data_IF_008940004045
#
_entry.id   IF_008940004045
#
_cell.length_a   1.000
_cell.length_b   1.000
_cell.length_c   1.000
_cell.angle_alpha   90.00
_cell.angle_beta   90.00
_cell.angle_gamma   90.00
#
_symmetry.space_group_name_H-M   'P 1'
#
loop_
_entity.id
_entity.type
_entity.pdbx_description
1 polymer ?
#
# COMPACT_ATOMS: atom_id res chain seq x y z
N UNK A 1 -5.27 -43.09 13.50
CA UNK A 1 -5.36 -44.17 14.62
C UNK A 1 -4.55 -45.14 14.21
N UNK A 2 -4.52 -45.49 13.04
CA UNK A 2 -3.70 -46.40 11.52
C UNK A 2 -2.22 -45.95 11.28
N UNK A 3 -2.04 -44.92 11.74
CA UNK A 3 -0.57 -44.00 11.51
C UNK A 3 0.75 -44.45 12.76
N UNK A 4 -0.22 -44.70 13.76
CA UNK A 4 0.61 -44.95 15.32
C UNK A 4 1.10 -46.52 15.20
N UNK A 5 2.17 -46.41 15.75
CA UNK A 5 3.21 -47.22 16.17
C UNK A 5 2.38 -47.79 17.53
N UNK A 6 2.12 -46.67 18.11
CA UNK A 6 2.24 -46.83 19.97
C UNK A 6 1.43 -45.59 20.10
N UNK A 7 0.53 -45.84 20.76
CA UNK A 7 -0.35 -45.02 21.82
C UNK A 7 -0.42 -44.90 23.15
N UNK A 8 0.19 -43.40 24.04
CA UNK A 8 0.41 -43.62 25.37
C UNK A 8 -1.00 -42.58 25.92
N UNK A 9 -1.58 -43.24 26.62
CA UNK A 9 -2.47 -42.32 27.49
C UNK A 9 -2.11 -41.51 28.52
N UNK A 10 -2.33 -40.16 28.71
CA UNK A 10 -1.87 -38.62 29.00
C UNK A 10 -2.91 -38.45 29.84
N UNK A 11 -2.87 -38.13 31.06
CA UNK A 11 -3.71 -37.57 32.04
C UNK A 11 -3.10 -35.99 32.26
N UNK A 12 -1.97 -35.38 31.76
CA UNK A 12 -1.79 -34.11 31.56
C UNK A 12 -2.66 -33.47 30.64
N UNK A 13 -3.09 -32.59 30.83
CA UNK A 13 -4.30 -31.55 30.12
C UNK A 13 -3.54 -31.00 28.50
N UNK A 14 -3.83 -30.62 27.22
CA UNK A 14 -3.18 -30.36 26.40
C UNK A 14 -2.96 -28.50 26.88
N UNK A 15 -1.56 -28.26 26.75
CA UNK A 15 -1.60 -26.68 26.31
C UNK A 15 -2.10 -26.02 25.09
N UNK A 16 -3.16 -25.04 25.88
CA UNK A 16 -3.95 -24.39 25.41
C UNK A 16 -3.00 -22.68 24.84
N UNK A 17 -3.40 -21.78 23.67
CA UNK A 17 -3.03 -20.70 23.38
C UNK A 17 -3.90 -19.57 23.51
N UNK A 18 -4.18 -18.90 24.28
CA UNK A 18 -5.64 -17.82 24.17
C UNK A 18 -5.05 -16.57 23.21
N UNK A 19 -6.29 -16.77 22.64
CA UNK A 19 -6.41 -15.23 21.98
C UNK A 19 -5.51 -14.12 22.09
N UNK A 20 -4.75 -13.37 20.99
CA UNK A 20 -3.88 -12.76 21.05
C UNK A 20 -4.95 -11.05 21.39
N UNK A 21 -4.79 -10.51 22.48
CA UNK A 21 -5.74 -8.72 22.29
C UNK A 21 -4.54 -8.07 21.01
N UNK A 22 -5.85 -7.52 20.70
CA UNK A 22 -5.43 -6.36 18.92
C UNK A 22 -5.37 -4.94 19.84
N UNK A 23 -4.57 -4.37 20.04
CA UNK A 23 -4.56 -2.94 19.75
C UNK A 23 -4.34 -1.69 18.75
N UNK A 24 -4.77 -0.82 18.87
CA UNK A 24 -5.00 0.08 17.39
C UNK A 24 -3.71 0.37 16.50
N UNK A 25 -2.83 -0.50 17.15
CA UNK A 25 -1.72 -0.06 16.23
C UNK A 25 -1.40 -1.66 15.01
N UNK A 26 -2.04 -2.80 16.48
CA UNK A 26 -2.03 -3.98 15.15
C UNK A 26 -3.39 -3.76 14.12
N UNK A 27 -3.97 -3.10 14.53
CA UNK A 27 -5.78 -3.19 14.47
C UNK A 27 -5.58 -2.54 12.48
N UNK A 28 -4.37 -1.11 12.81
CA UNK A 28 -4.14 -0.13 11.24
C UNK A 28 -3.36 -1.04 10.96
N UNK A 29 -1.96 -1.43 11.26
CA UNK A 29 -1.19 -2.17 10.47
C UNK A 29 -2.24 -3.77 9.83
N UNK A 30 -3.35 -4.54 10.15
CA UNK A 30 -3.72 -5.50 9.67
C UNK A 30 -4.52 -4.94 9.02
N UNK A 31 -5.18 -3.83 9.20
CA UNK A 31 -6.01 -3.05 7.84
C UNK A 31 -4.96 -2.95 6.46
N UNK A 32 -3.86 -2.47 6.43
CA UNK A 32 -2.74 -1.90 5.85
C UNK A 32 -2.28 -3.32 4.89
N UNK A 33 -2.13 -4.63 6.08
CA UNK A 33 -2.10 -5.50 4.83
C UNK A 33 -3.14 -6.40 4.16
N UNK A 34 -4.45 -6.45 5.39
CA UNK A 34 -5.94 -6.66 4.01
C UNK A 34 -5.99 -6.13 2.80
N UNK A 35 -5.53 -4.69 3.04
CA UNK A 35 -5.81 -3.63 1.87
C UNK A 35 -4.86 -4.53 0.46
N UNK A 36 -3.92 -4.88 0.61
CA UNK A 36 -2.70 -5.46 -0.49
C UNK A 36 -3.19 -7.05 -0.80
N UNK A 37 -4.13 -7.73 0.01
CA UNK A 37 -4.79 -9.27 -0.11
C UNK A 37 -6.03 -9.16 -0.60
N UNK A 38 -6.38 -9.46 -2.04
CA UNK A 38 -6.75 -9.44 -2.96
C UNK A 38 -8.14 -10.91 -2.68
N UNK A 39 -9.14 -10.52 -3.52
CA UNK A 39 -9.76 -12.18 -3.35
C UNK A 39 -9.37 -13.37 -4.06
N UNK A 40 -9.24 -14.48 -3.76
CA UNK A 40 -8.82 -15.69 -4.46
C UNK A 40 -7.04 -16.06 -3.97
N UNK A 41 -6.39 -15.05 -3.00
CA UNK A 41 -5.33 -15.07 -2.89
C UNK A 41 -5.04 -16.08 -1.80
N UNK A 42 -3.99 -16.82 -2.26
CA UNK A 42 -3.29 -17.84 -1.03
C UNK A 42 -2.31 -17.39 -0.15
N UNK A 43 -2.85 -17.48 1.06
CA UNK A 43 -2.06 -16.68 2.28
C UNK A 43 -1.32 -17.54 2.83
N UNK A 44 0.06 -17.01 3.63
CA UNK A 44 0.76 -17.80 4.55
C UNK A 44 -0.05 -16.79 5.98
N UNK A 45 0.23 -17.78 7.13
CA UNK A 45 -0.53 -16.75 8.14
C UNK A 45 0.18 -17.29 9.17
N UNK A 46 0.73 -16.73 10.13
CA UNK A 46 1.20 -17.19 11.74
C UNK A 46 0.53 -16.71 13.05
N UNK A 47 1.04 -16.62 14.14
CA UNK A 47 0.98 -16.29 15.33
C UNK A 47 1.11 -15.28 15.73
N UNK A 48 0.11 -14.34 16.58
CA UNK A 48 0.33 -13.34 17.58
C UNK A 48 -0.77 -11.97 16.86
N UNK A 49 -0.61 -10.78 17.49
CA UNK A 49 -1.88 -9.67 17.21
C UNK A 49 -1.96 -9.55 16.10
N UNK A 50 -1.09 -9.17 15.31
CA UNK A 50 -1.54 -8.92 13.82
C UNK A 50 -2.02 -10.23 13.19
N UNK A 51 -1.84 -11.15 13.18
CA UNK A 51 -2.96 -12.33 12.43
C UNK A 51 -4.26 -12.38 13.04
N UNK A 52 -4.24 -12.01 14.23
CA UNK A 52 -5.52 -12.08 15.23
C UNK A 52 -6.18 -10.77 14.34
N UNK A 53 -5.64 -9.73 14.17
CA UNK A 53 -6.74 -8.64 13.76
C UNK A 53 -6.96 -9.15 12.47
N UNK A 54 -5.77 -9.58 11.58
CA UNK A 54 -5.80 -9.77 9.78
C UNK A 54 -7.18 -10.48 9.59
N UNK A 55 -7.38 -11.30 10.57
CA UNK A 55 -8.88 -12.35 10.48
C UNK A 55 -9.47 -11.56 10.40
N UNK A 56 -10.12 -10.53 11.48
CA UNK A 56 -11.25 -9.60 11.13
C UNK A 56 -11.02 -8.92 10.10
N UNK A 57 -10.02 -8.43 9.44
CA UNK A 57 -10.42 -7.41 8.39
C UNK A 57 -10.42 -8.43 6.90
N UNK A 58 -9.90 -9.41 6.96
CA UNK A 58 -9.95 -10.49 5.77
C UNK A 58 -11.50 -11.17 5.75
N UNK A 59 -12.07 -11.22 6.96
CA UNK A 59 -13.28 -11.83 6.76
C UNK A 59 -14.93 -11.49 5.74
N UNK A 60 -14.23 -9.79 5.15
CA UNK A 60 -14.95 -9.68 3.96
C UNK A 60 -14.56 -9.92 2.46
N UNK A 61 -13.36 -10.83 2.73
CA UNK A 61 -13.13 -10.88 1.59
C UNK A 61 -13.65 -12.41 0.73
N UNK A 62 -13.64 -13.14 -0.29
CA UNK A 62 -14.30 -14.22 -0.94
C UNK A 62 -12.94 -14.87 -1.82
N UNK A 63 -12.80 -16.36 -1.24
CA UNK A 63 -12.24 -17.18 -2.20
C UNK A 63 -10.91 -17.30 -1.76
N UNK A 64 -10.50 -16.55 -0.71
CA UNK A 64 -9.28 -17.11 0.13
C UNK A 64 -8.61 -18.73 0.10
N UNK A 65 -7.35 -19.01 0.02
CA UNK A 65 -6.83 -19.88 0.56
C UNK A 65 -5.70 -19.73 1.16
N UNK A 66 -5.58 -20.93 1.87
CA UNK A 66 -4.51 -21.25 3.23
C UNK A 66 -3.26 -22.40 2.94
N UNK A 67 -2.56 -21.92 3.06
CA UNK A 67 -1.12 -22.73 2.90
C UNK A 67 -0.13 -22.59 4.04
N UNK A 68 0.01 -22.57 4.82
CA UNK A 68 0.74 -22.31 6.44
C UNK A 68 1.02 -23.14 7.37
N UNK A 69 2.63 -22.80 7.78
CA UNK A 69 2.79 -24.06 8.98
C UNK A 69 1.68 -23.98 10.12
N UNK A 70 1.11 -22.67 10.55
CA UNK A 70 0.23 -23.33 11.80
C UNK A 70 -1.25 -22.38 11.19
N UNK A 71 -2.32 -22.91 12.02
CA UNK A 71 -3.46 -23.24 11.68
C UNK A 71 -4.42 -22.63 13.21
N UNK A 72 -4.74 -21.06 13.32
CA UNK A 72 -5.35 -20.41 14.22
C UNK A 72 -6.43 -20.63 14.84
N UNK A 73 -7.43 -19.56 15.50
CA UNK A 73 -8.76 -19.71 15.98
C UNK A 73 -8.79 -18.38 14.86
N UNK A 74 -8.06 -17.33 14.42
CA UNK A 74 -8.55 -16.55 13.09
C UNK A 74 -8.81 -16.91 11.60
N UNK A 75 -7.85 -17.89 11.68
CA UNK A 75 -8.09 -19.14 10.37
C UNK A 75 -9.21 -19.46 10.38
N UNK A 76 -10.13 -20.27 11.70
CA UNK A 76 -10.76 -20.78 12.06
C UNK A 76 -12.14 -20.38 11.73
N UNK A 77 -11.80 -18.99 12.47
CA UNK A 77 -13.01 -17.34 11.92
C UNK A 77 -13.23 -17.06 10.19
N UNK A 78 -11.99 -17.08 9.65
CA UNK A 78 -11.95 -17.12 8.18
C UNK A 78 -12.66 -18.40 7.78
N UNK A 79 -12.60 -19.61 7.82
CA UNK A 79 -13.16 -20.54 7.10
C UNK A 79 -15.09 -20.19 7.79
N UNK A 80 -15.26 -19.98 9.12
CA UNK A 80 -16.59 -20.12 9.48
C UNK A 80 -17.42 -18.74 8.58
N UNK A 81 -16.69 -17.73 8.50
CA UNK A 81 -17.56 -16.61 7.52
C UNK A 81 -17.21 -16.86 6.16
N UNK A 82 -16.80 -17.70 5.78
CA UNK A 82 -17.19 -18.21 4.31
C UNK A 82 -15.86 -17.43 3.40
N UNK A 83 -14.93 -16.77 3.84
CA UNK A 83 -14.12 -15.57 3.95
C UNK A 83 -12.56 -16.98 2.39
N UNK A 84 -12.48 -17.49 3.79
CA UNK A 84 -11.44 -19.00 2.82
C UNK A 84 -12.19 -20.33 2.40
N UNK A 85 -12.38 -20.41 1.28
CA UNK A 85 -12.66 -21.25 0.67
C UNK A 85 -12.21 -22.13 -0.52
N UNK A 86 -10.27 -22.20 -0.18
CA UNK A 86 -9.51 -23.12 -0.37
C UNK A 86 -9.87 -23.30 -2.09
N UNK A 87 -10.80 -22.75 -2.72
CA UNK A 87 -11.34 -23.96 -4.26
C UNK A 87 -10.35 -23.23 -5.10
N UNK A 88 -9.76 -21.93 -5.03
CA UNK A 88 -8.75 -21.53 -5.98
C UNK A 88 -7.49 -22.09 -5.62
N UNK A 89 -7.38 -23.00 -4.75
CA UNK A 89 -5.84 -23.37 -4.74
C UNK A 89 -5.31 -24.82 -5.81
N UNK A 90 -4.42 -25.32 -6.01
CA UNK A 90 -3.78 -25.82 -6.80
C UNK A 90 -3.35 -27.26 -6.26
N UNK A 91 -2.99 -27.03 -5.37
CA UNK A 91 -2.13 -27.71 -3.92
C UNK A 91 -3.53 -27.90 -2.67
N UNK A 92 -4.23 -29.12 -2.44
CA UNK A 92 -4.89 -29.66 -1.38
C UNK A 92 -5.91 -28.52 -2.15
N UNK A 93 -6.67 -28.35 -3.13
CA UNK A 93 -7.80 -27.45 -3.49
C UNK A 93 -9.30 -28.11 -2.20
N UNK A 94 -10.08 -27.08 -1.75
CA UNK A 94 -11.03 -26.96 -0.98
C UNK A 94 -10.50 -27.70 0.39
N UNK A 95 -9.09 -27.59 1.07
CA UNK A 95 -8.62 -27.66 1.72
C UNK A 95 -7.45 -26.57 2.50
N UNK A 96 -7.76 -26.21 3.99
CA UNK A 96 -7.19 -25.39 4.38
C UNK A 96 -5.40 -26.43 4.68
N UNK A 97 -4.21 -25.94 4.15
CA UNK A 97 -3.13 -26.53 4.52
C UNK A 97 -2.35 -26.29 5.97
N UNK A 98 -1.90 -26.56 6.85
CA UNK A 98 -0.96 -26.57 8.36
C UNK A 98 -0.49 -27.59 8.33
N UNK A 99 0.50 -27.28 9.29
CA UNK A 99 1.36 -28.43 10.05
C UNK A 99 1.15 -28.88 11.45
N UNK A 100 0.60 -27.90 12.06
CA UNK A 100 0.17 -27.27 13.60
C UNK A 100 -1.12 -26.62 13.74
N UNK A 101 -1.39 -26.79 14.99
CA UNK A 101 -2.83 -25.90 15.25
C UNK A 101 -2.25 -25.27 16.49
N UNK A 102 -2.75 -23.95 17.02
CA UNK A 102 -2.20 -23.55 18.43
C UNK A 102 -3.43 -22.38 18.52
N UNK A 103 -4.10 -22.82 19.32
CA UNK A 103 -4.93 -21.79 20.13
C UNK A 103 -6.27 -22.35 20.81
N UNK A 104 -7.05 -21.95 21.02
CA UNK A 104 -8.04 -22.24 22.51
C UNK A 104 -8.19 -23.68 22.20
N UNK A 105 -9.27 -24.07 23.33
CA UNK A 105 -9.85 -25.30 23.34
C UNK A 105 -11.27 -25.19 22.49
N UNK A 106 -11.59 -24.09 21.81
CA UNK A 106 -12.84 -24.00 20.63
C UNK A 106 -11.74 -24.75 19.60
N UNK A 107 -11.09 -24.17 19.31
CA UNK A 107 -10.31 -24.49 17.78
C UNK A 107 -10.14 -26.20 18.19
N UNK A 108 -9.62 -26.52 19.02
CA UNK A 108 -9.24 -27.54 18.97
C UNK A 108 -10.52 -28.81 19.12
N UNK A 109 -11.94 -28.52 19.36
CA UNK A 109 -13.04 -29.16 19.55
C UNK A 109 -13.43 -29.02 17.89
N UNK A 110 -13.07 -27.81 17.56
CA UNK A 110 -13.79 -27.31 15.68
C UNK A 110 -12.97 -28.02 14.81
N UNK A 111 -11.46 -28.63 15.16
CA UNK A 111 -10.85 -28.99 14.44
C UNK A 111 -11.04 -30.48 14.30
N UNK A 112 -11.49 -31.37 15.77
CA UNK A 112 -12.00 -32.83 15.53
C UNK A 112 -12.46 -33.17 14.16
N UNK A 113 -11.86 -34.03 13.37
CA UNK A 113 -12.51 -34.83 12.01
C UNK A 113 -13.03 -33.18 11.19
N UNK A 114 -12.72 -32.36 10.71
CA UNK A 114 -12.76 -31.42 9.93
C UNK A 114 -12.64 -31.28 9.33
N UNK A 115 -13.04 -31.79 8.12
CA UNK A 115 -12.54 -32.35 6.75
C UNK A 115 -11.93 -31.01 5.71
N UNK A 116 -12.01 -29.69 6.20
CA UNK A 116 -12.08 -28.34 5.31
C UNK A 116 -10.41 -28.07 6.04
N UNK A 117 -9.63 -28.38 6.59
CA UNK A 117 -8.40 -28.44 7.29
C UNK A 117 -7.81 -29.87 6.88
N UNK A 118 -6.34 -30.03 6.29
CA UNK A 118 -5.54 -30.79 5.94
C UNK A 118 -4.17 -30.54 6.91
N UNK A 119 -3.89 -31.75 7.80
CA UNK A 119 -2.65 -31.47 8.48
C UNK A 119 -1.60 -32.44 7.80
N UNK A 120 -0.17 -32.12 7.31
CA UNK A 120 0.85 -32.85 6.56
C UNK A 120 2.17 -32.20 7.01
N UNK A 121 3.17 -33.16 7.33
CA UNK A 121 4.38 -33.00 7.67
C UNK A 121 5.03 -31.83 6.89
N UNK A 122 6.02 -30.79 8.05
CA UNK A 122 6.35 -29.52 7.93
C UNK A 122 7.04 -29.52 6.39
N UNK A 123 7.94 -30.77 6.00
CA UNK A 123 8.52 -30.53 4.62
C UNK A 123 7.68 -30.75 3.96
N UNK A 124 6.76 -30.96 3.91
CA UNK A 124 5.38 -31.11 2.90
C UNK A 124 5.40 -29.18 2.76
N UNK A 125 4.54 -29.23 3.79
CA UNK A 125 3.83 -27.66 4.05
C UNK A 125 4.85 -26.31 3.24
N UNK A 126 5.85 -26.73 3.66
CA UNK A 126 7.23 -25.91 3.66
C UNK A 126 7.96 -25.95 2.43
N UNK A 127 7.53 -27.17 1.66
CA UNK A 127 8.27 -27.18 0.31
C UNK A 127 8.23 -26.06 -0.11
N UNK A 128 8.63 -25.04 -0.81
CA UNK A 128 8.74 -23.99 -1.81
C UNK A 128 8.04 -24.00 -3.10
N UNK A 129 7.93 -25.40 -3.69
CA UNK A 129 7.76 -25.94 -4.82
C UNK A 129 6.19 -26.55 -4.40
N UNK A 130 5.75 -26.72 -3.44
CA UNK A 130 3.98 -27.06 -3.36
C UNK A 130 3.57 -25.86 -3.04
N UNK A 131 3.93 -25.02 -1.80
CA UNK A 131 3.47 -23.66 -2.17
C UNK A 131 3.24 -22.82 -3.14
N UNK A 132 4.29 -23.12 -4.11
CA UNK A 132 4.72 -22.10 -5.83
C UNK A 132 3.37 -22.54 -6.93
N UNK A 133 2.90 -23.94 -5.89
CA UNK A 133 1.82 -24.18 -7.13
C UNK A 133 0.50 -23.91 -6.90
N UNK A 134 0.23 -23.12 -5.91
CA UNK A 134 -0.66 -22.29 -5.61
C UNK A 134 -0.61 -20.93 -6.47
N UNK A 135 -1.45 -20.46 -7.11
CA UNK A 135 -1.23 -19.05 -7.84
C UNK A 135 -1.83 -18.24 -6.75
N UNK A 136 -1.14 -16.56 -7.08
CA UNK A 136 -1.09 -15.76 -6.37
C UNK A 136 -0.89 -16.25 -4.22
N UNK A 137 0.23 -16.87 -4.17
CA UNK A 137 0.45 -16.97 -3.26
C UNK A 137 1.27 -15.57 -2.40
N UNK A 138 0.37 -14.77 -1.43
CA UNK A 138 0.99 -14.23 -0.78
C UNK A 138 1.58 -14.49 0.70
N UNK A 139 3.09 -14.15 0.48
CA UNK A 139 3.76 -14.88 2.25
C UNK A 139 3.36 -13.51 2.91
N UNK A 140 2.71 -13.64 3.82
CA UNK A 140 2.93 -12.64 5.19
C UNK A 140 3.39 -12.73 6.25
N UNK A 141 4.62 -12.11 6.45
CA UNK A 141 5.81 -12.15 6.91
C UNK A 141 5.58 -11.48 8.57
N UNK A 142 6.04 -11.82 9.40
CA UNK A 142 6.59 -10.46 11.18
C UNK A 142 7.80 -10.14 11.05
N UNK A 143 8.18 -9.31 10.55
CA UNK A 143 9.79 -8.55 11.09
C UNK A 143 10.00 -7.84 12.32
N UNK A 144 11.03 -7.81 12.82
CA UNK A 144 10.93 -6.79 14.28
C UNK A 144 11.58 -5.56 13.60
N UNK A 145 12.35 -4.90 12.31
CA UNK A 145 13.49 -3.89 11.67
C UNK A 145 13.08 -4.11 10.45
N UNK A 146 12.76 -3.20 9.99
CA UNK A 146 13.43 -2.51 8.61
C UNK A 146 14.18 -1.35 8.34
N UNK A 147 15.59 -1.93 7.12
CA UNK A 147 16.10 -0.62 7.06
C UNK A 147 15.85 -0.03 5.91
N UNK A 148 16.41 1.44 5.56
CA UNK A 148 16.15 1.82 4.24
C UNK A 148 16.37 1.05 3.00
N UNK A 149 17.34 0.15 3.03
CA UNK A 149 17.29 -0.51 1.77
C UNK A 149 16.79 -1.61 1.52
N UNK A 150 15.35 -1.88 2.44
CA UNK A 150 14.94 -3.32 2.67
C UNK A 150 15.27 -4.49 3.04
N UNK A 151 16.51 -4.37 3.67
CA UNK A 151 17.12 -5.60 4.74
C UNK A 151 16.27 -5.34 5.78
N UNK A 152 16.04 -6.98 6.27
CA UNK A 152 15.12 -6.99 7.38
C UNK A 152 16.24 -7.79 8.21
N UNK A 153 15.62 -7.15 9.47
CA UNK A 153 16.36 -8.24 10.99
C UNK A 153 14.51 -8.63 11.49
N UNK A 154 14.92 -9.80 11.39
CA UNK A 154 13.69 -10.92 12.19
C UNK A 154 14.11 -11.28 13.52
N UNK A 155 14.81 -10.88 14.29
CA UNK A 155 15.15 -11.18 15.53
C UNK A 155 15.29 -9.75 16.02
N UNK A 156 14.84 -9.33 17.41
CA UNK A 156 15.50 -8.28 18.13
C UNK A 156 16.68 -8.41 19.10
N UNK A 157 17.52 -7.41 19.59
CA UNK A 157 18.35 -8.30 20.70
C UNK A 157 19.78 -7.71 19.35
N UNK A 158 20.77 -6.90 20.11
CA UNK A 158 22.03 -7.14 19.67
C UNK A 158 22.82 -8.21 20.05
N UNK A 159 23.40 -9.36 19.66
CA UNK A 159 23.86 -10.40 20.17
C UNK A 159 23.54 -11.36 20.87
N UNK A 160 22.05 -11.85 20.66
CA UNK A 160 21.64 -13.02 21.51
C UNK A 160 20.24 -13.42 20.81
N UNK A 161 20.24 -14.51 20.03
CA UNK A 161 19.31 -15.08 19.18
C UNK A 161 18.74 -15.87 20.18
N UNK A 162 17.27 -15.05 20.33
CA UNK A 162 16.30 -16.10 21.21
C UNK A 162 15.12 -16.97 20.33
N UNK A 163 15.53 -16.85 19.13
CA UNK A 163 14.19 -17.85 18.35
C UNK A 163 15.57 -18.23 17.04
N UNK A 164 14.70 -19.22 16.38
CA UNK A 164 15.08 -19.65 14.73
C UNK A 164 14.57 -18.44 13.80
N UNK A 165 14.95 -18.55 12.41
CA UNK A 165 14.41 -17.52 11.79
C UNK A 165 13.22 -17.56 11.51
N UNK A 166 12.54 -18.93 11.49
CA UNK A 166 11.22 -19.66 11.40
C UNK A 166 11.07 -20.31 9.98
N UNK A 167 10.03 -20.22 9.15
CA UNK A 167 9.54 -20.62 7.81
C UNK A 167 9.54 -19.13 6.85
N UNK A 168 10.93 -18.28 7.04
CA UNK A 168 10.81 -17.08 6.55
C UNK A 168 11.30 -17.35 4.69
N UNK A 169 12.39 -17.99 4.89
CA UNK A 169 12.61 -18.38 3.70
C UNK A 169 11.84 -19.11 2.67
N UNK A 170 11.46 -20.57 3.11
CA UNK A 170 10.54 -21.29 2.12
C UNK A 170 9.65 -20.88 1.86
N UNK A 171 8.86 -19.93 2.98
CA UNK A 171 7.67 -18.85 2.32
C UNK A 171 7.85 -18.30 1.36
N UNK A 172 8.83 -17.30 1.51
CA UNK A 172 9.43 -16.28 0.60
C UNK A 172 9.65 -17.29 -0.73
N UNK A 173 10.51 -18.01 -1.00
CA UNK A 173 10.66 -18.74 -2.00
C UNK A 173 9.54 -19.49 -2.93
N UNK A 174 8.70 -19.66 -1.66
CA UNK A 174 7.25 -20.53 -2.46
C UNK A 174 6.67 -19.20 -2.78
N UNK A 175 6.60 -17.68 -2.41
CA UNK A 175 5.99 -16.51 -2.68
C UNK A 175 6.72 -16.73 -4.43
N UNK A 176 7.34 -16.70 -4.63
CA UNK A 176 8.49 -16.27 -5.66
C UNK A 176 8.13 -17.35 -6.84
N UNK A 177 8.38 -18.48 -6.40
CA UNK A 177 7.68 -19.62 -7.49
C UNK A 177 5.90 -19.70 -8.05
N UNK A 178 5.47 -19.07 -7.16
CA UNK A 178 4.02 -18.82 -7.09
C UNK A 178 3.68 -17.84 -8.41
N UNK A 179 3.09 -18.21 -9.33
CA UNK A 179 2.11 -17.38 -10.58
C UNK A 179 2.04 -15.55 -9.65
N UNK A 180 2.09 -14.76 -10.24
CA UNK A 180 2.01 -13.44 -9.37
C UNK A 180 1.81 -13.84 -7.86
N UNK A 181 2.53 -14.34 -7.42
CA UNK A 181 3.05 -14.72 -5.75
C UNK A 181 3.50 -13.05 -5.00
N UNK A 182 3.48 -12.85 -4.15
CA UNK A 182 4.07 -11.88 -3.37
C UNK A 182 4.54 -11.93 -2.08
N UNK A 183 5.45 -11.44 -2.05
CA UNK A 183 6.39 -11.28 -0.17
C UNK A 183 6.31 -9.44 0.03
N UNK A 184 5.35 -10.03 1.66
CA UNK A 184 5.52 -8.85 2.58
C UNK A 184 5.87 -8.84 4.01
N UNK A 185 6.75 -8.03 4.45
CA UNK A 185 7.05 -8.27 6.34
C UNK A 185 6.08 -7.28 6.97
N UNK A 186 5.38 -7.24 7.69
CA UNK A 186 4.71 -6.54 8.28
C UNK A 186 5.13 -6.38 9.77
N UNK A 187 5.55 -5.18 10.14
CA UNK A 187 5.47 -4.75 11.87
C UNK A 187 5.26 -3.07 12.08
N UNK A 188 4.84 -3.23 13.42
CA UNK A 188 4.76 -1.72 13.98
C UNK A 188 5.72 -1.21 13.54
N UNK A 189 5.27 0.52 13.30
CA UNK A 189 6.54 1.27 13.00
C UNK A 189 8.00 1.68 14.39
N UNK A 190 6.81 1.63 15.60
CA UNK A 190 7.65 1.33 16.75
C UNK A 190 7.73 0.20 17.75
N UNK A 191 8.54 -0.27 17.87
CA UNK A 191 8.38 -1.15 19.15
C UNK A 191 7.33 -0.88 20.60
N UNK A 192 7.72 -1.81 21.64
CA UNK A 192 6.57 -1.52 22.49
C UNK A 192 7.21 -0.52 23.58
N UNK A 193 8.58 -0.62 23.53
CA UNK A 193 9.34 0.52 24.28
C UNK A 193 9.44 2.25 23.73
N UNK A 194 9.12 2.01 22.60
CA UNK A 194 8.76 3.25 21.93
C UNK A 194 10.06 3.52 20.68
N UNK A 195 10.93 2.55 20.63
CA UNK A 195 11.91 2.46 19.60
C UNK A 195 11.71 2.10 18.59
N UNK A 196 11.90 3.14 17.31
CA UNK A 196 12.13 2.51 15.83
C UNK A 196 12.47 0.92 15.05
N UNK A 197 11.32 1.01 14.73
CA UNK A 197 11.66 -0.50 13.83
C UNK A 197 11.82 -0.02 12.31
N UNK A 198 11.72 0.89 11.93
CA UNK A 198 11.69 1.81 10.43
C UNK A 198 13.39 2.15 10.65
N UNK A 199 14.56 1.65 10.11
CA UNK A 199 15.67 2.35 10.80
C UNK A 199 17.18 2.52 9.24
N UNK A 200 18.06 3.19 9.64
CA UNK A 200 18.72 3.48 8.81
C UNK A 200 19.58 2.05 8.41
N UNK A 201 20.06 1.37 9.05
CA UNK A 201 20.76 -0.17 8.74
C UNK A 201 20.29 -1.49 9.63
N UNK A 202 20.12 -2.25 9.54
CA UNK A 202 20.60 -3.48 10.07
C UNK A 202 21.03 -4.88 10.58
N UNK A 203 22.25 -3.99 9.86
CA UNK A 203 24.00 -4.87 9.72
C UNK A 203 23.98 -5.06 11.62
N UNK A 204 23.80 -4.32 12.42
CA UNK A 204 24.20 -5.06 13.72
C UNK A 204 23.19 -6.08 13.96
N UNK A 205 22.34 -6.39 13.27
CA UNK A 205 21.33 -7.33 14.20
C UNK A 205 21.49 -8.72 13.58
N UNK A 206 21.41 -9.78 14.99
CA UNK A 206 21.85 -11.09 14.56
C UNK A 206 21.40 -11.79 13.11
N UNK A 207 20.40 -11.75 13.16
CA UNK A 207 18.92 -12.79 12.07
C UNK A 207 18.93 -11.44 11.10
N UNK A 208 19.29 -11.17 10.01
CA UNK A 208 19.11 -10.48 8.69
C UNK A 208 18.87 -11.31 7.65
N UNK A 209 17.58 -10.61 7.15
CA UNK A 209 16.79 -11.26 5.85
C UNK A 209 17.59 -10.54 4.32
N UNK A 210 18.19 -10.65 3.91
CA UNK A 210 19.07 -9.85 3.02
C UNK A 210 18.90 -9.81 1.65
N UNK A 211 17.83 -10.31 1.39
CA UNK A 211 17.14 -10.96 -0.26
C UNK A 211 15.98 -9.51 -0.84
N UNK A 212 16.63 -8.43 -0.41
CA UNK A 212 15.32 -6.69 -0.67
C UNK A 212 15.51 -6.74 -2.03
N UNK A 213 16.42 -7.36 -2.89
CA UNK A 213 15.94 -7.36 -4.34
C UNK A 213 14.52 -8.26 -5.12
N UNK A 214 14.02 -9.04 -3.88
CA UNK A 214 12.61 -9.96 -4.32
C UNK A 214 11.64 -9.38 -3.50
N UNK A 215 12.47 -8.87 -2.26
CA UNK A 215 11.12 -8.12 -1.50
C UNK A 215 10.12 -7.26 -1.78
N UNK A 216 8.71 -7.64 -2.11
CA UNK A 216 8.02 -6.57 -2.51
C UNK A 216 7.37 -5.85 -1.64
N UNK A 217 6.98 -5.74 -0.85
CA UNK A 217 6.21 -5.05 0.26
C UNK A 217 6.88 -4.74 1.52
N UNK A 218 6.89 -3.58 2.06
CA UNK A 218 7.10 -3.56 4.07
C UNK A 218 6.02 -2.85 4.19
N UNK A 219 5.19 -3.40 5.20
CA UNK A 219 3.53 -2.72 5.78
C UNK A 219 4.14 -2.10 7.02
N UNK A 220 3.37 -1.17 8.11
CA UNK A 220 3.07 -0.59 8.74
C UNK A 220 2.11 -0.50 9.15
N UNK A 221 1.34 0.36 10.91
CA UNK A 221 0.28 1.04 10.71
C UNK A 221 0.08 2.39 9.67
N UNK A 222 0.94 3.08 9.52
CA UNK A 222 1.17 4.46 8.59
C UNK A 222 1.33 3.91 7.30
N UNK A 223 1.06 2.47 6.67
CA UNK A 223 1.14 2.45 5.23
C UNK A 223 1.69 1.15 4.29
N UNK A 224 1.97 0.98 3.50
CA UNK A 224 2.44 0.17 2.49
C UNK A 224 3.52 0.78 1.96
N UNK A 225 4.87 0.32 1.71
CA UNK A 225 6.14 0.50 0.87
C UNK A 225 6.02 -0.18 0.03
N UNK A 226 6.12 0.22 -1.67
CA UNK A 226 6.23 -0.66 -2.14
C UNK A 226 7.67 -0.77 -2.99
N UNK A 227 8.40 -1.95 -2.72
CA UNK A 227 10.17 -1.96 -3.26
C UNK A 227 10.21 -2.66 -4.42
N UNK A 228 9.46 -3.58 -4.61
CA UNK A 228 9.73 -4.45 -6.45
C UNK A 228 9.90 -3.30 -7.34
N UNK A 229 11.35 -3.25 -7.66
CA UNK A 229 11.65 -2.62 -9.02
C UNK A 229 11.79 -1.53 -8.93
N UNK A 230 12.20 -1.05 -7.94
CA UNK A 230 12.36 0.50 -7.25
C UNK A 230 14.28 0.77 -6.68
N UNK A 231 14.58 1.53 -7.02
CA UNK A 231 16.12 2.15 -7.03
C UNK A 231 16.43 2.28 -5.37
N UNK A 232 17.40 1.93 -4.77
CA UNK A 232 17.81 2.18 -3.52
C UNK A 232 17.05 3.05 -2.36
N UNK A 233 17.03 4.47 -3.06
CA UNK A 233 16.59 5.82 -2.90
C UNK A 233 15.10 6.12 -2.84
N UNK A 234 14.21 5.50 -3.97
CA UNK A 234 12.92 5.30 -4.13
C UNK A 234 12.39 4.28 -2.86
N UNK A 235 12.77 2.97 -2.37
CA UNK A 235 12.66 2.21 -1.37
C UNK A 235 12.94 3.31 -0.03
N UNK A 236 14.31 3.57 0.17
CA UNK A 236 14.39 4.69 1.59
C UNK A 236 13.04 5.49 1.51
N UNK A 237 12.74 5.88 0.77
CA UNK A 237 11.98 7.07 0.57
C UNK A 237 10.54 6.49 0.83
N UNK A 238 10.08 5.32 -0.22
CA UNK A 238 9.05 4.54 0.81
C UNK A 238 8.97 4.12 1.87
N UNK A 239 9.96 3.32 2.70
CA UNK A 239 10.03 3.12 3.87
C UNK A 239 10.28 4.15 5.08
N UNK A 240 10.62 5.52 4.53
CA UNK A 240 10.70 6.80 5.52
C UNK A 240 9.13 6.91 5.55
N UNK A 241 8.58 7.23 4.43
CA UNK A 241 6.88 7.52 3.98
C UNK A 241 5.93 6.26 5.20
N UNK A 242 6.74 5.27 5.44
CA UNK A 242 5.40 4.53 6.67
C UNK A 242 6.36 4.56 7.95
N UNK A 243 7.44 4.72 8.05
CA UNK A 243 8.08 5.13 9.40
C UNK A 243 7.03 6.21 10.51
N UNK A 244 7.42 5.69 11.48
CA UNK A 244 6.84 6.98 12.78
C UNK A 244 6.41 8.42 12.23
N UNK A 245 5.71 9.33 12.48
CA UNK A 245 5.59 10.75 11.98
C UNK A 245 6.74 11.03 12.74
N UNK A 246 7.62 11.12 14.03
CA UNK A 246 7.97 11.52 15.24
C UNK A 246 9.76 11.07 14.19
N UNK A 247 9.91 9.72 13.63
CA UNK A 247 11.01 9.30 13.39
C UNK A 247 11.33 9.99 11.94
N UNK A 248 10.54 10.16 11.14
CA UNK A 248 11.01 10.26 9.41
C UNK A 248 11.99 11.59 9.30
N UNK A 249 11.93 12.99 10.12
CA UNK A 249 12.83 13.46 9.85
C UNK A 249 14.29 13.12 9.98
N UNK A 250 14.03 12.41 10.89
CA UNK A 250 16.06 11.83 11.92
C UNK A 250 16.52 11.17 10.51
N UNK A 251 15.12 10.23 9.81
CA UNK A 251 15.69 8.72 9.11
C UNK A 251 16.02 9.46 8.20
N UNK A 252 15.69 10.99 7.14
CA UNK A 252 15.96 11.81 6.15
C UNK A 252 17.36 12.19 6.09
N UNK A 253 17.44 12.99 7.83
CA UNK A 253 19.45 13.20 7.59
C UNK A 253 20.15 12.42 7.53
N UNK A 254 19.58 11.27 8.25
CA UNK A 254 20.69 10.15 8.12
C UNK A 254 20.70 9.32 7.04
N UNK A 255 19.78 8.96 6.38
CA UNK A 255 19.78 9.05 4.62
C UNK A 255 20.63 9.55 3.98
N UNK A 256 20.51 11.30 4.12
CA UNK A 256 21.45 12.02 3.63
C UNK A 256 22.37 11.77 3.41
N UNK A 257 22.98 11.71 5.03
CA UNK A 257 24.08 11.64 5.76
C UNK A 257 25.31 10.29 5.24
N UNK A 258 24.48 9.61 4.81
CA UNK A 258 24.71 8.11 4.18
C UNK A 258 24.81 8.04 3.01
N UNK A 259 24.91 9.32 1.96
CA UNK A 259 24.30 9.41 0.51
C UNK A 259 23.31 8.48 -0.03
N UNK A 260 22.19 7.81 0.46
CA UNK A 260 20.96 7.03 0.13
C UNK A 260 20.29 7.98 -0.80
N UNK A 261 19.71 9.02 0.06
CA UNK A 261 18.95 10.60 -0.61
C UNK A 261 19.94 11.47 -0.71
N UNK A 262 19.39 12.18 -1.80
CA UNK A 262 19.87 13.54 -2.37
C UNK A 262 20.33 14.41 -1.03
N UNK A 263 21.41 15.56 -1.27
CA UNK A 263 21.56 15.98 0.02
C UNK A 263 20.53 17.59 -0.41
N UNK A 264 20.16 17.84 -1.67
CA UNK A 264 18.73 18.79 -1.93
C UNK A 264 17.64 17.87 -1.35
N UNK A 265 17.44 16.87 -1.03
CA UNK A 265 16.00 16.42 -0.81
C UNK A 265 15.38 16.74 -0.08
N UNK A 266 14.41 17.24 -0.26
CA UNK A 266 12.91 18.01 0.27
C UNK A 266 12.01 16.79 0.95
N UNK A 267 11.57 17.66 2.49
CA UNK A 267 10.87 16.19 3.02
C UNK A 267 10.26 17.22 3.35
N UNK A 268 8.61 17.35 3.87
CA UNK A 268 8.19 17.97 4.65
C UNK A 268 8.08 17.30 5.70
N UNK A 269 8.72 17.11 7.35
CA UNK A 269 8.21 16.48 8.54
C UNK A 269 6.87 16.46 8.72
N UNK A 270 6.45 17.69 8.02
CA UNK A 270 5.27 18.37 8.90
C UNK A 270 3.75 17.27 7.90
N UNK A 271 4.02 16.98 6.83
CA UNK A 271 2.91 16.25 6.08
C UNK A 271 2.95 14.82 6.29
N UNK A 272 3.97 14.07 7.10
CA UNK A 272 3.43 12.79 7.41
C UNK A 272 2.47 12.90 8.47
N UNK A 273 1.79 14.13 9.26
CA UNK A 273 1.03 14.30 10.58
C UNK A 273 -0.40 14.60 9.52
N UNK A 274 -0.31 15.06 8.43
CA UNK A 274 -1.35 15.25 7.18
C UNK A 274 -1.85 14.81 6.53
N UNK A 275 -1.29 13.31 6.52
CA UNK A 275 -1.09 12.27 5.16
C UNK A 275 -2.90 12.26 5.45
N UNK A 276 -3.87 12.33 4.21
CA UNK A 276 -5.13 12.50 3.91
C UNK A 276 -5.54 10.98 3.49
N UNK A 277 -5.13 10.08 4.64
CA UNK A 277 -5.84 8.58 4.43
C UNK A 277 -6.85 8.53 3.93
N UNK A 278 -7.88 9.36 3.80
CA UNK A 278 -9.43 9.38 3.96
C UNK A 278 -9.41 9.52 2.65
N UNK A 279 -9.09 10.01 1.91
CA UNK A 279 -8.73 10.27 0.30
C UNK A 279 -8.40 9.03 -0.92
N UNK A 280 -8.39 8.08 0.17
CA UNK A 280 -7.72 6.69 -0.86
C UNK A 280 -9.15 6.24 -1.14
N UNK A 281 -9.68 6.03 -2.50
CA UNK A 281 -10.71 5.50 -3.09
C UNK A 281 -10.37 4.58 -4.53
N UNK A 282 -10.90 3.76 -5.16
CA UNK A 282 -10.79 2.84 -5.58
C UNK A 282 -11.94 2.89 -6.79
N UNK A 283 -12.18 3.29 -8.33
CA UNK A 283 -12.78 3.44 -8.84
C UNK A 283 -12.69 2.62 -10.58
N UNK A 284 -13.49 1.87 -10.79
CA UNK A 284 -13.36 0.92 -11.94
C UNK A 284 -14.05 1.93 -13.21
N UNK A 285 -13.30 2.27 -14.53
CA UNK A 285 -13.28 2.81 -15.63
C UNK A 285 -13.94 1.89 -16.79
N UNK A 286 -13.94 2.55 -18.05
CA UNK A 286 -14.35 1.34 -18.96
C UNK A 286 -13.44 0.52 -18.98
N UNK A 287 -13.36 -0.18 -19.96
CA UNK A 287 -12.74 -1.63 -20.42
C UNK A 287 -12.07 -2.31 -19.03
N UNK A 288 -13.51 -2.32 -17.59
CA UNK A 288 -12.75 -2.98 -16.58
C UNK A 288 -11.01 -2.61 -16.06
N UNK A 289 -11.19 -1.22 -16.50
CA UNK A 289 -10.01 -0.65 -15.89
C UNK A 289 -10.00 -0.05 -14.09
N UNK A 290 -9.23 -0.41 -13.40
CA UNK A 290 -9.43 -0.24 -12.37
C UNK A 290 -7.99 0.81 -11.61
N UNK A 291 -8.91 1.55 -11.41
CA UNK A 291 -7.68 2.80 -10.99
C UNK A 291 -7.79 3.27 -9.14
N UNK A 292 -7.00 2.95 -8.34
CA UNK A 292 -6.77 3.63 -7.81
C UNK A 292 -6.03 4.77 -6.95
N UNK A 293 -7.12 5.71 -6.24
CA UNK A 293 -6.73 6.90 -6.12
C UNK A 293 -6.29 7.34 -4.87
N UNK A 294 -5.55 8.37 -4.78
CA UNK A 294 -4.38 9.10 -2.80
C UNK A 294 -3.77 9.45 -3.51
N UNK A 295 -3.73 10.75 -1.84
CA UNK A 295 -2.55 11.69 -2.12
C UNK A 295 -1.22 11.36 -2.67
N UNK A 296 -0.81 12.30 -3.37
CA UNK A 296 1.11 12.07 -3.50
C UNK A 296 1.59 12.03 -2.68
N UNK A 297 3.12 11.13 -2.22
CA UNK A 297 3.70 11.42 -1.49
C UNK A 297 5.29 11.59 -2.11
N UNK A 298 5.79 11.80 -1.09
CA UNK A 298 7.60 11.74 -1.73
C UNK A 298 8.14 10.91 -2.15
N UNK A 299 7.86 9.88 -2.12
CA UNK A 299 8.13 8.71 -2.58
C UNK A 299 7.49 8.18 -4.07
N UNK A 300 6.64 8.91 -4.31
CA UNK A 300 6.07 9.20 -6.00
C UNK A 300 7.12 9.98 -6.81
N UNK A 301 8.48 10.73 -6.35
CA UNK A 301 8.83 11.30 -7.44
C UNK A 301 9.51 10.92 -8.47
N UNK A 302 9.96 9.56 -8.71
CA UNK A 302 10.22 8.89 -9.47
C UNK A 302 9.51 8.35 -10.78
N UNK A 303 7.75 8.11 -10.14
CA UNK A 303 6.99 7.77 -10.84
C UNK A 303 6.14 8.76 -11.72
N UNK A 304 6.28 9.96 -10.84
CA UNK A 304 5.86 11.20 -11.59
C UNK A 304 6.99 11.78 -12.48
N UNK A 305 7.74 11.20 -12.43
CA UNK A 305 8.70 12.01 -13.02
C UNK A 305 8.82 10.80 -14.79
N UNK A 306 8.39 9.90 -14.52
CA UNK A 306 8.44 8.76 -15.48
C UNK A 306 7.24 8.72 -15.60
N UNK A 307 5.40 9.36 -15.63
CA UNK A 307 4.72 9.96 -16.29
C UNK A 307 4.91 10.72 -16.97
N UNK A 308 6.04 12.16 -16.68
CA UNK A 308 6.90 13.41 -17.55
C UNK A 308 6.63 12.61 -18.73
N UNK A 309 7.90 12.03 -18.73
CA UNK A 309 8.33 11.32 -19.77
C UNK A 309 7.83 10.17 -20.34
N UNK A 310 6.41 10.18 -20.62
CA UNK A 310 5.59 9.40 -21.50
C UNK A 310 4.67 10.20 -22.01
N UNK A 311 4.66 11.98 -21.69
CA UNK A 311 4.03 12.21 -22.75
C UNK A 311 4.42 12.52 -23.67
N UNK A 312 3.93 13.21 -24.72
CA UNK A 312 4.11 13.76 -25.74
C UNK A 312 4.56 15.33 -25.68
N UNK A 313 5.21 15.73 -26.97
CA UNK A 313 5.69 17.13 -26.89
C UNK A 313 4.55 18.16 -26.20
N UNK A 314 2.93 17.93 -27.22
CA UNK A 314 2.09 18.46 -27.19
C UNK A 314 1.47 18.59 -26.04
N UNK A 315 1.09 17.23 -25.12
CA UNK A 315 1.39 17.23 -23.67
C UNK A 315 1.30 17.76 -22.53
N UNK A 316 2.73 17.93 -22.80
CA UNK A 316 3.92 18.57 -22.10
C UNK A 316 3.53 20.14 -22.51
N UNK A 317 3.50 20.89 -23.56
CA UNK A 317 2.90 21.55 -23.87
C UNK A 317 1.96 22.86 -23.14
N UNK A 318 1.00 21.66 -23.50
CA UNK A 318 -0.60 22.31 -22.57
C UNK A 318 -0.51 22.08 -21.56
N UNK A 319 0.37 21.42 -20.61
CA UNK A 319 0.29 21.51 -19.56
C UNK A 319 1.30 22.29 -18.52
N UNK A 320 2.10 22.70 -19.17
CA UNK A 320 3.25 23.85 -18.95
C UNK A 320 3.34 25.06 -19.44
N UNK A 321 2.71 25.35 -20.19
CA UNK A 321 2.66 26.40 -21.33
C UNK A 321 3.97 26.67 -21.72
N UNK A 322 5.34 25.90 -21.72
CA UNK A 322 6.39 25.63 -22.40
C UNK A 322 6.85 24.61 -22.98
N UNK A 323 7.79 24.68 -24.08
CA UNK A 323 8.42 22.86 -24.11
C UNK A 323 9.24 23.06 -23.40
N UNK A 324 9.18 21.91 -22.34
CA UNK A 324 9.68 21.52 -21.09
C UNK A 324 10.12 20.04 -21.52
N UNK A 325 11.55 20.01 -21.63
CA UNK A 325 12.34 18.45 -22.20
C UNK A 325 12.69 18.01 -21.09
N UNK A 326 13.19 18.50 -20.37
CA UNK A 326 13.48 17.93 -18.69
C UNK A 326 13.10 17.77 -17.54
N UNK A 327 12.97 17.41 -17.05
CA UNK A 327 11.80 17.29 -15.63
C UNK A 327 13.00 17.31 -14.59
N UNK A 328 13.83 17.98 -14.38
CA UNK A 328 15.28 18.02 -13.19
C UNK A 328 14.53 17.58 -11.79
N UNK A 329 15.13 16.91 -10.99
CA UNK A 329 15.22 16.44 -9.22
C UNK A 329 14.39 17.68 -8.63
N UNK A 330 14.67 18.79 -8.68
CA UNK A 330 14.31 19.82 -7.54
C UNK A 330 12.75 20.48 -7.92
N UNK A 331 13.13 20.45 -9.26
CA UNK A 331 11.42 21.06 -9.62
C UNK A 331 10.46 19.94 -9.91
N UNK A 332 10.87 18.53 -9.64
CA UNK A 332 9.96 17.48 -9.62
C UNK A 332 9.81 17.07 -7.72
N UNK A 333 10.43 17.75 -6.72
CA UNK A 333 10.51 18.02 -5.47
C UNK A 333 9.47 19.08 -5.25
N UNK A 334 9.10 20.01 -5.69
CA UNK A 334 7.75 20.83 -5.49
C UNK A 334 6.47 20.22 -5.73
N UNK A 335 6.24 19.00 -6.69
CA UNK A 335 5.38 18.28 -7.06
C UNK A 335 4.85 17.87 -6.27
N UNK A 336 5.95 16.95 -5.44
CA UNK A 336 5.84 15.72 -4.41
C UNK A 336 4.99 15.79 -3.00
N UNK A 337 6.22 17.13 -2.59
CA UNK A 337 6.48 17.35 -1.58
C UNK A 337 4.89 18.76 -1.55
N UNK A 338 4.00 18.31 -1.35
CA UNK A 338 2.74 18.91 -1.24
C UNK A 338 2.13 19.32 0.31
N UNK A 339 1.47 20.59 1.45
CA UNK A 339 1.56 20.41 2.27
C UNK A 339 0.26 19.92 2.83
N UNK A 340 -0.79 19.20 2.03
CA UNK A 340 -2.45 18.83 1.95
C UNK A 340 -2.90 19.61 2.31
N UNK A 341 -2.67 21.08 2.51
CA UNK A 341 -3.66 22.36 3.24
C UNK A 341 -3.86 23.66 1.97
N UNK A 342 -3.05 23.90 1.68
CA UNK A 342 -2.48 24.78 0.61
C UNK A 342 -2.34 24.62 -0.62
N UNK A 343 -1.71 23.03 -0.61
CA UNK A 343 -1.52 22.43 -1.81
C UNK A 343 -1.66 21.02 -1.66
N UNK A 344 -2.69 20.70 -2.52
CA UNK A 344 -3.09 19.01 -2.80
C UNK A 344 -2.80 18.85 -4.07
N UNK A 345 -1.93 17.59 -4.02
CA UNK A 345 -1.63 16.76 -5.32
C UNK A 345 -2.73 15.72 -5.53
N UNK A 346 -3.29 14.39 -5.95
CA UNK A 346 -4.15 13.10 -6.23
C UNK A 346 -3.36 12.04 -7.27
N UNK A 347 -2.83 11.51 -7.28
CA UNK A 347 -2.45 10.65 -8.04
C UNK A 347 -3.56 9.42 -8.10
N UNK A 348 -3.51 8.57 -9.35
CA UNK A 348 -4.50 7.72 -9.82
C UNK A 348 -3.30 6.55 -10.55
N UNK A 349 -2.89 5.39 -9.34
CA UNK A 349 -2.46 4.74 -9.90
C UNK A 349 -3.18 2.91 -10.34
N UNK A 350 -2.31 2.71 -10.94
CA UNK A 350 -2.81 0.97 -11.67
C UNK A 350 -1.47 0.37 -10.73
N UNK A 351 -1.93 -1.20 -10.73
CA UNK A 351 -1.11 -2.51 -10.68
C UNK A 351 -0.97 -2.84 -11.72
N UNK A 352 0.21 -2.81 -12.67
CA UNK A 352 0.75 -3.28 -13.63
C UNK A 352 2.06 -4.69 -13.04
N UNK A 353 1.67 -5.98 -13.11
CA UNK A 353 2.61 -6.89 -12.59
C UNK A 353 3.35 -6.88 -11.10
N UNK A 354 2.53 -6.45 -10.46
CA UNK A 354 2.28 -6.07 -8.84
C UNK A 354 3.42 -4.51 -8.63
N UNK A 355 3.33 -3.79 -9.46
CA UNK A 355 4.07 -2.95 -9.54
C UNK A 355 3.52 -1.58 -9.58
N UNK A 356 3.32 -0.57 -8.98
CA UNK A 356 2.63 0.63 -8.63
C UNK A 356 2.64 1.97 -10.08
N UNK A 357 2.05 1.72 -10.79
CA UNK A 357 2.59 2.78 -11.72
C UNK A 357 1.20 3.91 -11.81
N UNK A 358 1.60 5.60 -11.83
CA UNK A 358 1.02 6.47 -11.60
C UNK A 358 0.75 6.96 -13.29
N UNK A 359 -0.57 6.84 -13.20
CA UNK A 359 -0.81 6.89 -14.89
C UNK A 359 -2.03 8.87 -15.36
N UNK A 360 -2.03 9.04 -13.75
CA UNK A 360 -2.78 10.64 -13.62
C UNK A 360 -2.53 10.86 -12.26
N UNK A 361 -2.97 12.38 -12.38
CA UNK A 361 -2.56 13.59 -11.60
C UNK A 361 -3.35 14.71 -12.00
N UNK A 362 -4.29 14.89 -10.08
CA UNK A 362 -4.32 16.16 -10.26
C UNK A 362 -4.28 16.97 -9.15
N UNK A 363 -4.12 18.32 -9.27
CA UNK A 363 -3.92 19.08 -8.28
C UNK A 363 -4.56 20.60 -7.95
N UNK A 364 -4.24 21.15 -6.59
CA UNK A 364 -4.53 22.54 -6.72
C UNK A 364 -3.84 23.21 -5.76
N UNK A 365 -3.42 24.53 -6.09
CA UNK A 365 -2.70 25.36 -4.82
C UNK A 365 -3.70 26.49 -4.71
N UNK A 366 -3.39 26.84 -3.69
CA UNK A 366 -3.92 28.04 -3.36
C UNK A 366 -3.67 29.49 -3.52
N UNK A 367 -4.33 30.25 -4.26
CA UNK A 367 -4.24 31.30 -4.79
C UNK A 367 -4.18 32.60 -3.44
N UNK A 368 -3.07 33.15 -2.45
CA UNK A 368 -2.38 34.13 -2.33
C UNK A 368 -3.11 35.36 -2.46
N UNK A 369 -3.22 35.71 -3.86
CA UNK A 369 -3.26 36.88 -4.43
C UNK A 369 -4.69 37.36 -4.54
N UNK A 370 -5.55 36.82 -4.36
CA UNK A 370 -7.01 36.69 -4.78
C UNK A 370 -7.82 37.08 -3.16
N UNK A 371 -8.44 37.81 -2.86
CA UNK A 371 -9.26 37.96 -1.75
C UNK A 371 -10.23 36.94 -1.68
N UNK A 372 -10.38 36.25 -2.59
CA UNK A 372 -11.15 34.91 -2.61
C UNK A 372 -10.44 33.70 -1.83
N UNK A 373 -10.76 32.51 -1.42
CA UNK A 373 -10.06 31.37 -1.17
C UNK A 373 -10.13 30.56 -2.39
N UNK A 374 -9.87 31.11 -3.20
CA UNK A 374 -9.45 30.39 -4.65
C UNK A 374 -8.45 29.45 -4.50
N UNK A 375 -8.15 28.31 -5.41
CA UNK A 375 -7.48 27.80 -5.97
C UNK A 375 -6.87 27.45 -6.93
N UNK A 376 -5.60 27.71 -7.50
CA UNK A 376 -5.68 26.90 -9.25
C UNK A 376 -5.26 25.21 -9.23
N UNK A 377 -5.93 25.05 -10.41
CA UNK A 377 -5.92 23.80 -10.62
C UNK A 377 -5.43 23.20 -11.75
N UNK A 378 -5.19 22.11 -12.14
CA UNK A 378 -4.20 21.50 -13.46
C UNK A 378 -4.68 19.94 -13.26
N UNK A 379 -4.55 19.37 -14.04
CA UNK A 379 -4.42 17.97 -14.10
C UNK A 379 -3.97 17.55 -15.19
N UNK A 380 -3.30 16.06 -15.29
CA UNK A 380 -2.83 15.61 -16.39
C UNK A 380 -2.96 13.85 -16.46
N UNK A 381 -3.22 13.47 -17.39
CA UNK A 381 -3.69 11.52 -17.96
C UNK A 381 -2.71 10.95 -18.88
N UNK A 382 -2.13 10.02 -18.74
CA UNK A 382 -1.57 9.78 -19.87
C UNK A 382 -2.28 9.00 -20.72
N UNK A 383 -1.76 9.60 -22.23
CA UNK A 383 -2.55 9.32 -22.89
C UNK A 383 -2.90 7.90 -23.19
N UNK A 384 -1.89 7.14 -23.13
CA UNK A 384 -2.61 5.85 -22.70
C UNK A 384 -3.99 5.10 -22.67
N UNK A 385 -4.30 6.21 -21.21
CA UNK A 385 -5.81 6.37 -20.23
C UNK A 385 -6.77 7.35 -20.75
N UNK A 386 -6.40 8.41 -21.98
CA UNK A 386 -7.53 8.96 -21.90
C UNK A 386 -8.68 8.61 -22.41
N UNK A 387 -9.84 9.66 -22.44
CA UNK A 387 -10.99 9.11 -23.14
C UNK A 387 -11.89 8.19 -22.09
N UNK A 388 -10.98 7.72 -20.69
CA UNK A 388 -12.11 6.56 -20.06
C UNK A 388 -12.65 7.18 -19.09
N UNK A 389 -12.69 9.29 -18.45
CA UNK A 389 -13.32 9.69 -17.70
C UNK A 389 -12.57 9.75 -16.69
N UNK A 390 -11.20 9.80 -16.01
CA UNK A 390 -10.37 9.67 -15.12
C UNK A 390 -10.50 11.21 -14.83
N UNK A 391 -10.10 11.94 -15.72
CA UNK A 391 -9.83 13.55 -15.10
C UNK A 391 -11.17 13.96 -14.85
N UNK A 392 -12.35 13.40 -15.56
CA UNK A 392 -13.25 14.31 -15.06
C UNK A 392 -13.65 13.19 -13.27
N UNK A 393 -13.14 12.14 -13.35
CA UNK A 393 -13.45 12.16 -11.75
C UNK A 393 -12.64 12.43 -10.91
N UNK A 394 -11.03 12.52 -11.47
CA UNK A 394 -10.22 13.27 -10.51
C UNK A 394 -11.15 15.14 -10.09
N UNK A 395 -11.32 15.95 -11.17
CA UNK A 395 -11.95 17.09 -11.17
C UNK A 395 -12.82 16.60 -10.18
N UNK A 396 -14.00 15.96 -9.98
CA UNK A 396 -15.25 16.00 -9.13
C UNK A 396 -14.10 15.38 -7.66
N UNK A 397 -13.26 14.80 -7.45
CA UNK A 397 -12.70 14.26 -6.47
C UNK A 397 -12.08 15.54 -5.77
N UNK A 398 -11.27 16.06 -6.49
CA UNK A 398 -10.38 17.62 -5.89
C UNK A 398 -11.55 18.99 -5.57
N UNK A 399 -12.23 18.76 -6.26
CA UNK A 399 -13.58 20.02 -5.55
C UNK A 399 -13.78 19.61 -4.11
N UNK A 400 -14.32 18.08 -3.98
CA UNK A 400 -14.60 17.86 -2.78
C UNK A 400 -13.93 17.87 -1.56
N UNK A 401 -12.49 17.81 -2.02
CA UNK A 401 -11.37 17.54 -0.80
C UNK A 401 -11.10 19.12 -0.41
N UNK A 402 -11.19 20.28 -1.93
CA UNK A 402 -11.00 21.30 -1.79
C UNK A 402 -11.69 22.46 -0.97
N UNK A 403 -13.67 22.07 -1.15
CA UNK A 403 -14.54 21.97 -0.03
C UNK A 403 -14.27 21.87 1.05
N UNK A 404 -13.57 20.95 1.49
CA UNK A 404 -13.38 20.11 2.96
C UNK A 404 -12.32 21.50 3.82
N UNK A 405 -11.23 21.51 2.67
CA UNK A 405 -10.21 22.69 2.77
C UNK A 405 -10.78 24.12 3.09
N UNK A 406 -12.17 24.43 2.96
CA UNK A 406 -12.61 26.24 2.76
C UNK A 406 -11.88 26.72 1.50
N UNK A 407 -12.04 25.74 0.48
CA UNK A 407 -12.08 26.57 -0.92
C UNK A 407 -13.24 26.76 -1.59
N UNK A 408 -13.33 28.21 -2.00
CA UNK A 408 -14.65 28.38 -2.63
C UNK A 408 -14.61 28.02 -4.14
N UNK A 409 -13.77 27.85 -4.72
CA UNK A 409 -13.45 27.75 -6.63
C UNK A 409 -12.31 27.37 -6.89
N UNK A 410 -12.76 27.27 -8.27
CA UNK A 410 -10.77 27.16 -8.78
C UNK A 410 -10.74 28.27 -9.91
N UNK A 411 -9.39 28.47 -10.07
CA UNK A 411 -9.07 29.32 -11.37
C UNK A 411 -8.18 28.04 -11.86
N UNK A 412 -7.75 28.35 -13.59
CA UNK A 412 -7.51 27.31 -14.52
C UNK A 412 -7.32 28.46 -15.57
N UNK A 413 -6.18 27.98 -15.99
CA UNK A 413 -5.19 28.60 -17.36
C UNK A 413 -5.68 27.59 -18.61
N UNK A 414 -5.93 27.83 -19.61
CA UNK A 414 -5.94 26.17 -20.74
C UNK A 414 -5.80 26.73 -22.02
N UNK A 415 -4.75 26.37 -22.73
CA UNK A 415 -4.47 26.64 -24.14
C UNK A 415 -6.06 26.76 -25.14
N UNK A 416 -6.34 26.98 -25.70
CA UNK A 416 -7.53 27.45 -26.32
C UNK A 416 -7.68 26.26 -27.31
N UNK A 417 -6.77 25.67 -27.71
CA UNK A 417 -6.45 24.36 -28.62
C UNK A 417 -6.50 23.17 -27.72
N UNK A 418 -6.38 23.28 -26.77
CA UNK A 418 -6.57 21.66 -25.59
C UNK A 418 -8.20 21.53 -25.25
N UNK A 419 -8.83 21.24 -26.26
CA UNK A 419 -10.32 21.15 -26.75
C UNK A 419 -10.61 20.03 -25.32
N UNK A 420 -10.28 19.11 -25.52
CA UNK A 420 -10.30 18.24 -25.02
C UNK A 420 -10.42 18.34 -23.12
N UNK A 421 -9.46 19.32 -22.59
CA UNK A 421 -9.65 19.65 -21.37
C UNK A 421 -10.30 20.61 -20.97
N UNK A 422 -11.32 21.60 -21.81
CA UNK A 422 -12.11 22.19 -21.78
C UNK A 422 -13.65 21.87 -21.83
N UNK A 423 -13.58 20.19 -22.28
CA UNK A 423 -14.69 19.22 -22.16
C UNK A 423 -14.69 19.09 -20.61
N UNK A 424 -13.88 19.01 -19.79
CA UNK A 424 -13.65 18.16 -18.70
C UNK A 424 -14.08 19.50 -18.08
N UNK A 425 -13.88 20.68 -17.89
CA UNK A 425 -14.62 21.90 -17.38
C UNK A 425 -16.20 22.31 -17.22
N UNK A 426 -16.05 22.31 -18.73
CA UNK A 426 -17.27 22.70 -19.29
C UNK A 426 -18.27 21.22 -18.29
N UNK A 427 -18.21 20.40 -18.02
CA UNK A 427 -19.09 19.25 -17.08
C UNK A 427 -19.22 19.58 -15.67
N UNK A 428 -18.57 20.59 -15.38
CA UNK A 428 -18.86 21.19 -14.06
C UNK A 428 -20.25 21.41 -13.61
N UNK A 429 -21.22 21.12 -12.60
CA UNK A 429 -22.03 21.04 -11.92
C UNK A 429 -22.49 22.62 -11.73
N UNK A 430 -21.14 24.03 -11.86
CA UNK A 430 -21.48 25.19 -11.70
C UNK A 430 -20.94 26.45 -12.53
N UNK A 431 -21.10 27.38 -12.64
CA UNK A 431 -20.71 28.42 -13.31
C UNK A 431 -19.30 28.56 -14.23
N UNK A 432 -18.75 28.37 -15.06
CA UNK A 432 -17.31 28.47 -15.30
C UNK A 432 -17.24 29.70 -16.32
N UNK A 433 -16.63 30.56 -15.77
CA UNK A 433 -16.52 32.11 -16.55
C UNK A 433 -15.01 31.83 -17.05
N UNK A 434 -15.21 32.24 -18.38
CA UNK A 434 -14.24 31.62 -19.36
C UNK A 434 -13.91 33.29 -20.00
N UNK A 435 -12.18 33.54 -19.89
CA UNK A 435 -11.83 34.89 -20.35
C UNK A 435 -10.86 34.73 -21.68
N UNK A 436 -11.00 34.70 -22.78
CA UNK A 436 -9.49 34.53 -23.73
C UNK A 436 -8.51 35.63 -23.54
N UNK A 437 -7.25 35.25 -23.14
CA UNK A 437 -6.44 36.27 -23.11
C UNK A 437 -5.22 35.42 -23.88
N UNK A 438 -4.32 36.02 -24.52
CA UNK A 438 -3.44 35.33 -25.34
C UNK A 438 -2.81 34.12 -25.64
N UNK A 439 -4.37 33.75 -26.36
CA UNK A 439 -4.47 32.51 -26.88
C UNK A 439 -4.65 30.97 -25.87
N UNK A 440 -4.96 31.91 -24.18
CA UNK A 440 -5.57 30.87 -23.70
C UNK A 440 -7.16 30.97 -22.72
N UNK A 441 -7.46 30.61 -22.58
CA UNK A 441 -8.60 30.36 -21.60
C UNK A 441 -8.26 30.59 -20.16
N UNK A 442 -8.24 31.87 -19.40
CA UNK A 442 -8.53 31.85 -17.94
C UNK A 442 -9.57 31.39 -17.56
N UNK A 443 -10.53 30.76 -16.39
CA UNK A 443 -11.14 30.09 -16.65
C UNK A 443 -11.42 30.30 -14.68
N UNK A 444 -12.74 30.58 -14.33
CA UNK A 444 -12.55 30.89 -13.21
C UNK A 444 -14.28 30.38 -12.66
N UNK A 445 -14.04 29.25 -12.04
CA UNK A 445 -15.14 28.25 -11.63
C UNK A 445 -15.34 28.20 -10.05
N UNK A 446 -16.49 28.96 -9.41
CA UNK A 446 -16.71 29.10 -7.66
C UNK A 446 -17.34 28.13 -7.84
N UNK A 447 -17.28 27.53 -6.77
CA UNK A 447 -18.50 26.70 -5.97
C UNK A 447 -18.95 26.66 -5.86
N UNK A 448 -20.73 26.59 -6.50
CA UNK A 448 -21.82 27.43 -6.47
C UNK A 448 -22.38 26.34 -5.10
N UNK A 449 -23.25 26.92 -3.89
CA UNK A 449 -23.97 26.31 -3.11
C UNK A 449 -25.02 25.94 -3.81
N UNK A 450 -25.28 24.60 -2.77
CA UNK A 450 -26.43 23.62 -3.25
C UNK A 450 -27.93 24.54 -2.95
N UNK A 451 -27.93 25.02 -2.73
CA UNK A 451 -28.88 26.24 -2.32
C UNK A 451 -29.28 27.58 -3.31
N UNK A 452 -27.90 27.76 -4.48
CA UNK A 452 -28.47 28.60 -5.45
C UNK A 452 -28.96 28.27 -6.71
N UNK A 453 -29.59 26.53 -6.87
CA UNK A 453 -29.93 26.24 -7.85
C UNK A 453 -31.30 25.79 -7.60
N UNK A 454 -32.18 26.57 -6.83
CA UNK A 454 -33.27 27.00 -6.62
C UNK A 454 -34.07 27.48 -7.91
#
# INVERSE_FOLDING_TARGET
VEDFDYLVDATEPLIYLDRWPVDEVYDKLAANVASVVEEGNCISFSIGPLYEALGQHLARKRHLGVHTPFFTDALMDLVKSGAVTNRRKAFFPGKSLASYALGTSELMRWLNRNPLVEFQPIDVTLDPKNIGLNSQYVAILPARKADLTGDIALNAGRGNVTAGPGAVQELFAGAALSKNGRTLFALPSRNRKGDANIVLSVADYPYQFSNRESLDMVITEYGVAYLTGRTVRERSQALIDIAHPDDRAELVRMAKEAKILYADQIYLAESGHLYPEKITCTHTFKDDLIVRFRATKPSDEDEMRRLFYRFSDQAVYYRYFSPVKTMPHGRMQEYVNVDYRNAMSIVGVIEESGIERIIAEARYVRRKDLDRPYADTAFIVDEAYQGRGIAAFLFVLLIRIAREHGIEGFTADILAENKAMLKVFEKASFPVKAVLSHGAYELTMPFADKDDLS
#
